data_IF_158606228993
#
_entry.id   IF_158606228993
#
_cell.length_a   1.000
_cell.length_b   1.000
_cell.length_c   1.000
_cell.angle_alpha   90.00
_cell.angle_beta   90.00
_cell.angle_gamma   90.00
#
_symmetry.space_group_name_H-M   'P 1'
#
loop_
_entity.id
_entity.type
_entity.pdbx_description
1 polymer ?
#
# COMPACT_ATOMS: atom_id res chain seq x y z
N UNK A 1 -4.03 -26.07 9.79
CA UNK A 1 -2.67 -27.07 9.83
C UNK A 1 -1.40 -26.38 9.58
N UNK A 2 -0.69 -26.91 10.37
CA UNK A 2 0.53 -26.50 10.18
C UNK A 2 1.36 -27.36 9.58
N UNK A 3 2.73 -27.16 8.27
CA UNK A 3 3.92 -28.20 8.27
C UNK A 3 4.90 -27.40 8.53
N UNK A 4 5.75 -28.66 9.41
CA UNK A 4 6.99 -28.33 9.98
C UNK A 4 8.25 -27.60 9.49
N UNK A 5 8.46 -27.83 8.30
CA UNK A 5 9.05 -27.76 7.14
C UNK A 5 8.59 -26.61 6.09
N UNK A 6 7.32 -25.78 5.96
CA UNK A 6 6.58 -24.86 4.96
C UNK A 6 8.22 -24.78 3.62
N UNK A 7 7.68 -24.96 2.62
CA UNK A 7 8.25 -24.47 1.26
C UNK A 7 8.03 -23.09 0.73
N UNK A 8 8.46 -22.03 1.10
CA UNK A 8 7.84 -20.65 0.69
C UNK A 8 8.42 -20.05 -0.74
N UNK A 9 7.68 -19.52 -1.42
CA UNK A 9 7.79 -18.75 -2.40
C UNK A 9 7.93 -17.21 -2.56
N UNK A 10 8.49 -16.49 -3.06
CA UNK A 10 8.15 -15.57 -3.96
C UNK A 10 7.27 -15.24 -5.24
N UNK A 11 6.35 -14.71 -5.47
CA UNK A 11 5.55 -14.84 -7.12
C UNK A 11 5.87 -13.76 -7.50
N UNK A 12 6.46 -13.27 -8.68
CA UNK A 12 6.67 -12.47 -9.03
C UNK A 12 6.31 -12.42 -10.53
N UNK A 13 5.62 -10.87 -11.35
CA UNK A 13 4.75 -10.63 -12.21
C UNK A 13 5.99 -10.96 -13.50
N UNK A 14 7.61 -10.97 -13.12
CA UNK A 14 8.49 -11.36 -14.32
C UNK A 14 9.22 -9.93 -14.45
N UNK A 15 10.26 -9.87 -15.25
CA UNK A 15 10.98 -8.49 -15.16
C UNK A 15 10.57 -7.36 -16.15
N UNK A 16 9.31 -7.35 -16.65
CA UNK A 16 9.20 -6.14 -16.92
C UNK A 16 8.22 -5.30 -16.42
N UNK A 17 8.30 -5.60 -14.66
CA UNK A 17 7.63 -4.93 -13.79
C UNK A 17 8.33 -4.04 -13.05
N UNK A 18 8.21 -2.93 -12.84
CA UNK A 18 9.08 -1.93 -12.40
C UNK A 18 9.30 -2.11 -10.76
N UNK A 19 8.82 -3.06 -10.24
CA UNK A 19 9.52 -3.28 -8.89
C UNK A 19 10.30 -5.00 -9.16
N UNK A 20 10.54 -5.50 -10.79
CA UNK A 20 10.95 -6.59 -10.47
C UNK A 20 12.26 -6.72 -9.24
N UNK A 21 13.06 -5.37 -9.38
CA UNK A 21 14.37 -5.86 -8.77
C UNK A 21 14.16 -5.53 -7.67
N UNK A 22 13.45 -5.26 -6.45
CA UNK A 22 13.04 -5.59 -5.37
C UNK A 22 12.47 -6.68 -4.94
N UNK A 23 11.55 -7.43 -6.09
CA UNK A 23 11.22 -9.07 -6.18
C UNK A 23 12.51 -9.64 -5.66
N UNK A 24 13.05 -9.54 -6.66
CA UNK A 24 14.56 -10.56 -6.87
C UNK A 24 15.78 -10.49 -5.79
N UNK A 25 15.53 -8.98 -5.27
CA UNK A 25 16.31 -8.79 -3.91
C UNK A 25 16.14 -9.49 -2.67
N UNK A 26 14.53 -9.26 -2.42
CA UNK A 26 13.90 -9.45 -1.34
C UNK A 26 13.19 -11.58 -0.99
N UNK A 27 13.66 -11.79 -2.40
CA UNK A 27 13.57 -13.19 -2.76
C UNK A 27 15.47 -13.87 -2.41
N UNK A 28 16.14 -13.45 -2.64
CA UNK A 28 18.04 -13.39 -2.39
C UNK A 28 18.11 -13.22 -0.97
N UNK A 29 17.60 -12.01 -0.36
CA UNK A 29 18.01 -11.72 1.01
C UNK A 29 16.82 -13.17 2.03
N UNK A 30 15.80 -13.33 1.41
CA UNK A 30 14.91 -14.38 2.00
C UNK A 30 15.70 -15.99 2.04
N UNK A 31 16.46 -16.29 0.99
CA UNK A 31 17.01 -17.36 1.15
C UNK A 31 15.73 -18.21 0.32
N UNK A 32 14.42 -18.14 -0.37
CA UNK A 32 13.54 -18.10 -0.76
C UNK A 32 13.79 -18.24 -2.88
N UNK A 33 12.94 -19.19 -3.54
CA UNK A 33 12.53 -19.21 -4.83
C UNK A 33 11.95 -18.27 -5.27
N UNK A 34 12.35 -17.33 -6.29
CA UNK A 34 11.74 -16.32 -7.32
C UNK A 34 11.09 -17.34 -8.38
N UNK A 35 9.85 -17.01 -8.48
CA UNK A 35 8.77 -17.90 -9.78
C UNK A 35 7.95 -17.31 -10.07
N UNK A 36 7.65 -17.13 -11.60
CA UNK A 36 6.90 -16.97 -11.82
C UNK A 36 5.61 -17.87 -12.49
N UNK A 37 4.26 -17.42 -12.54
CA UNK A 37 3.20 -17.82 -12.64
C UNK A 37 3.39 -19.52 -13.37
N UNK A 38 4.08 -19.16 -14.49
CA UNK A 38 4.36 -20.72 -15.39
C UNK A 38 4.87 -21.61 -14.66
N UNK A 39 6.29 -21.14 -13.75
CA UNK A 39 7.26 -22.51 -12.86
C UNK A 39 6.03 -22.93 -11.84
N UNK A 40 4.94 -22.53 -11.71
CA UNK A 40 4.04 -23.10 -10.41
C UNK A 40 2.55 -23.79 -11.29
N UNK A 41 2.25 -25.00 -10.84
CA UNK A 41 1.25 -25.56 -11.34
C UNK A 41 0.20 -26.34 -10.11
N UNK A 42 -1.29 -26.33 -10.48
CA UNK A 42 -1.97 -26.95 -9.73
C UNK A 42 -2.10 -28.59 -10.34
N UNK A 43 -1.79 -29.57 -8.92
CA UNK A 43 -1.81 -30.64 -9.58
C UNK A 43 -2.39 -31.48 -7.75
N UNK A 44 -3.54 -32.65 -7.81
CA UNK A 44 -4.20 -32.95 -6.70
C UNK A 44 -4.74 -32.15 -5.96
N UNK A 45 -5.00 -30.72 -6.43
CA UNK A 45 -5.71 -29.86 -5.23
C UNK A 45 -4.62 -28.91 -4.43
N UNK A 46 -3.25 -29.30 -4.90
CA UNK A 46 -1.81 -28.41 -4.28
C UNK A 46 -1.59 -27.65 -5.09
N UNK A 47 -0.69 -26.71 -4.84
CA UNK A 47 0.48 -26.07 -5.72
C UNK A 47 1.45 -26.74 -5.83
N UNK A 48 2.09 -27.04 -7.23
CA UNK A 48 4.05 -26.98 -7.13
C UNK A 48 4.65 -26.00 -7.95
N UNK A 49 5.71 -26.38 -7.44
CA UNK A 49 7.09 -25.68 -8.34
C UNK A 49 7.67 -27.12 -8.94
N UNK A 50 7.64 -26.45 -10.49
CA UNK A 50 8.72 -27.30 -11.43
C UNK A 50 10.03 -27.29 -10.76
N UNK A 51 10.97 -28.27 -10.79
CA UNK A 51 12.12 -28.42 -10.72
C UNK A 51 12.89 -29.52 -11.84
N UNK A 52 14.38 -29.76 -11.60
CA UNK A 52 14.45 -30.69 -12.38
C UNK A 52 14.64 -32.21 -11.81
N UNK A 53 14.52 -32.03 -10.09
CA UNK A 53 14.46 -33.40 -9.62
C UNK A 53 13.04 -33.89 -9.22
N UNK A 54 12.00 -32.80 -10.26
CA UNK A 54 10.26 -33.43 -10.01
C UNK A 54 9.60 -32.05 -9.59
N UNK A 55 8.31 -32.11 -9.41
CA UNK A 55 7.66 -31.09 -8.81
C UNK A 55 7.79 -30.99 -7.09
N UNK A 56 8.04 -29.87 -7.03
CA UNK A 56 7.82 -29.86 -5.25
C UNK A 56 6.85 -29.04 -4.74
N UNK A 57 6.20 -29.43 -3.89
CA UNK A 57 4.80 -28.77 -3.06
C UNK A 57 5.87 -27.71 -2.66
N UNK A 58 4.49 -26.48 -2.94
CA UNK A 58 4.58 -25.23 -2.39
C UNK A 58 3.61 -24.75 -1.30
N UNK A 59 3.81 -24.28 -0.15
CA UNK A 59 3.40 -24.40 1.19
C UNK A 59 2.57 -22.61 1.41
N UNK A 60 3.57 -22.01 1.36
CA UNK A 60 3.32 -20.84 1.30
C UNK A 60 3.48 -19.76 0.12
N UNK A 61 3.34 -18.80 -0.53
CA UNK A 61 3.35 -17.81 -1.29
C UNK A 61 3.65 -16.81 -1.12
N UNK A 62 4.57 -15.69 -1.34
CA UNK A 62 4.45 -14.77 -0.61
C UNK A 62 4.08 -13.95 -2.52
N UNK A 63 3.09 -13.05 -2.80
CA UNK A 63 2.78 -13.19 -3.98
C UNK A 63 3.41 -11.21 -4.06
N UNK A 64 3.74 -11.32 -4.90
CA UNK A 64 4.25 -9.22 -6.04
C UNK A 64 3.28 -9.24 -6.93
N UNK A 65 2.32 -9.69 -7.39
CA UNK A 65 0.90 -9.76 -8.56
C UNK A 65 -0.06 -9.68 -7.97
N UNK A 66 -1.08 -8.74 -8.29
CA UNK A 66 -2.24 -8.43 -8.17
C UNK A 66 -3.31 -9.57 -8.15
N UNK A 67 -4.49 -9.42 -7.11
CA UNK A 67 -5.36 -10.68 -7.13
C UNK A 67 -5.76 -10.72 -8.66
N UNK A 68 -6.35 -9.57 -9.45
CA UNK A 68 -7.04 -10.04 -10.77
C UNK A 68 -5.93 -10.34 -11.55
N UNK A 69 -4.81 -11.12 -11.74
CA UNK A 69 -4.14 -11.42 -12.24
C UNK A 69 -3.57 -12.85 -11.71
N UNK A 70 -3.87 -13.31 -10.46
CA UNK A 70 -3.20 -14.50 -9.85
C UNK A 70 -3.83 -15.86 -10.13
N UNK A 71 -5.13 -15.79 -10.51
CA UNK A 71 -5.81 -16.76 -11.19
C UNK A 71 -6.80 -16.79 -12.78
N UNK A 72 -6.26 -17.09 -13.06
CA UNK A 72 -7.21 -16.92 -14.75
C UNK A 72 -8.39 -17.58 -14.74
N UNK A 73 -8.71 -18.55 -14.05
CA UNK A 73 -10.10 -19.15 -13.86
C UNK A 73 -10.97 -18.54 -13.18
N UNK A 74 -10.32 -17.85 -12.22
CA UNK A 74 -11.38 -16.68 -10.98
C UNK A 74 -11.13 -15.34 -10.83
N UNK A 75 -10.43 -14.81 -12.33
CA UNK A 75 -10.34 -13.56 -12.17
C UNK A 75 -10.35 -13.26 -13.71
N UNK A 76 -9.14 -12.47 -14.13
CA UNK A 76 -8.94 -12.26 -15.41
C UNK A 76 -8.50 -13.40 -16.37
N UNK A 77 -9.42 -14.02 -17.36
CA UNK A 77 -8.70 -15.03 -18.13
C UNK A 77 -8.30 -14.76 -18.98
N UNK A 78 -7.50 -13.49 -19.31
CA UNK A 78 -6.28 -12.96 -20.14
C UNK A 78 -5.12 -12.85 -19.28
N UNK A 79 -5.16 -13.15 -18.14
CA UNK A 79 -3.91 -13.20 -17.17
C UNK A 79 -3.06 -14.87 -17.70
N UNK A 80 -1.53 -14.28 -18.03
CA UNK A 80 -0.50 -14.83 -18.03
C UNK A 80 0.18 -14.84 -16.78
N UNK A 81 0.21 -14.15 -16.01
CA UNK A 81 1.01 -14.22 -15.20
C UNK A 81 0.63 -15.04 -13.51
N UNK A 82 -0.69 -15.59 -13.57
CA UNK A 82 -0.82 -16.11 -12.94
C UNK A 82 -0.67 -17.62 -12.43
N UNK A 83 -1.53 -18.76 -11.73
CA UNK A 83 -1.69 -19.89 -11.95
C UNK A 83 -3.04 -20.42 -11.72
N UNK A 84 -3.62 -21.34 -12.61
CA UNK A 84 -4.67 -21.72 -13.56
C UNK A 84 -5.42 -22.64 -12.21
N UNK A 85 -6.43 -21.87 -11.27
CA UNK A 85 -7.07 -22.67 -9.67
C UNK A 85 -6.26 -22.49 -8.49
N UNK A 86 -5.56 -21.52 -7.94
CA UNK A 86 -4.73 -20.86 -7.52
C UNK A 86 -5.53 -20.75 -6.28
N UNK A 87 -7.21 -19.91 -7.12
CA UNK A 87 -8.41 -19.66 -5.45
C UNK A 87 -9.14 -20.56 -4.79
N UNK A 88 -8.81 -21.75 -6.04
CA UNK A 88 -9.70 -23.31 -5.31
C UNK A 88 -8.34 -23.60 -4.09
N UNK A 89 -7.47 -23.99 -4.52
CA UNK A 89 -6.11 -24.54 -3.36
C UNK A 89 -6.01 -23.38 -2.38
N UNK A 90 -6.23 -22.35 -2.72
CA UNK A 90 -5.93 -21.34 -1.03
C UNK A 90 -7.92 -21.43 -0.28
N UNK A 91 -8.97 -21.55 -1.11
CA UNK A 91 -10.22 -21.45 -0.47
C UNK A 91 -10.19 -22.91 0.28
N UNK A 92 -9.12 -24.51 -0.13
CA UNK A 92 -8.55 -25.04 0.39
C UNK A 92 -7.84 -25.54 1.43
N UNK A 93 -7.33 -24.26 1.69
CA UNK A 93 -6.73 -24.28 3.19
C UNK A 93 -5.31 -24.99 2.50
N UNK A 94 -4.95 -25.27 1.25
CA UNK A 94 -3.63 -26.57 1.19
C UNK A 94 -2.29 -25.31 0.36
N UNK A 95 -2.51 -24.11 0.78
CA UNK A 95 -1.75 -23.35 0.23
C UNK A 95 -2.08 -21.53 1.36
N UNK A 96 -0.90 -21.18 1.72
CA UNK A 96 -1.22 -19.84 2.27
C UNK A 96 -0.69 -18.74 1.05
N UNK A 97 -1.56 -17.76 0.93
CA UNK A 97 -0.68 -16.42 0.04
C UNK A 97 -0.47 -15.39 0.87
N UNK A 98 0.39 -15.00 0.84
CA UNK A 98 0.70 -13.15 1.43
C UNK A 98 1.03 -12.30 0.26
N UNK A 99 -0.31 -11.57 0.74
CA UNK A 99 -0.83 -10.91 1.49
C UNK A 99 -2.03 -11.82 1.00
N UNK A 100 -2.91 -12.15 1.47
CA UNK A 100 -4.13 -12.64 1.40
C UNK A 100 -5.23 -11.75 0.11
N UNK A 101 -5.80 -12.97 -0.63
CA UNK A 101 -6.51 -12.43 -1.59
C UNK A 101 -7.76 -11.47 -0.92
N UNK A 102 -8.14 -9.90 -1.92
CA UNK A 102 -9.37 -9.00 -1.13
C UNK A 102 -9.16 -8.42 -0.32
N UNK A 103 -7.87 -8.12 0.36
CA UNK A 103 -7.35 -7.28 1.34
C UNK A 103 -7.27 -5.61 1.03
N UNK A 104 -7.49 -5.53 -0.53
CA UNK A 104 -7.84 -4.41 -0.81
C UNK A 104 -8.92 -3.84 -1.20
N UNK A 105 -10.17 -4.47 -0.51
CA UNK A 105 -11.55 -3.57 0.42
C UNK A 105 -11.17 -2.62 1.41
N UNK A 106 -9.83 -3.41 2.38
CA UNK A 106 -9.24 -2.59 3.71
C UNK A 106 -8.36 -1.30 3.52
N UNK A 107 -8.17 -1.40 2.46
CA UNK A 107 -7.03 -0.28 2.33
C UNK A 107 -7.79 0.97 0.77
N UNK A 108 -8.55 0.41 0.69
CA UNK A 108 -10.19 1.16 -0.44
C UNK A 108 -10.27 2.80 0.43
N UNK A 109 -10.13 3.79 -0.52
CA UNK A 109 -9.98 5.17 0.10
C UNK A 109 -11.59 5.34 0.77
N UNK A 110 -12.46 4.54 0.44
CA UNK A 110 -13.95 4.92 0.92
C UNK A 110 -13.96 3.84 2.20
N UNK A 111 -12.96 3.06 2.31
CA UNK A 111 -12.94 2.30 3.70
C UNK A 111 -12.01 3.18 4.78
N UNK A 112 -10.65 3.64 4.53
CA UNK A 112 -10.04 4.82 5.17
C UNK A 112 -10.79 5.72 6.54
N UNK A 113 -11.93 6.31 5.64
CA UNK A 113 -12.51 7.54 6.86
C UNK A 113 -13.64 6.30 8.25
N UNK A 114 -13.20 4.68 7.83
CA UNK A 114 -13.82 4.35 8.68
C UNK A 114 -12.80 3.84 9.73
N UNK A 115 -11.39 3.29 9.45
CA UNK A 115 -10.15 2.88 10.42
C UNK A 115 -10.38 3.32 11.81
N UNK A 116 -11.08 4.80 12.17
CA UNK A 116 -10.72 4.89 13.66
C UNK A 116 -11.87 3.94 14.38
N UNK A 117 -13.16 3.78 13.94
CA UNK A 117 -14.40 3.30 14.14
C UNK A 117 -14.23 2.25 14.66
N UNK A 118 -13.11 0.80 13.18
CA UNK A 118 -12.50 -0.59 13.27
C UNK A 118 -11.74 -0.42 14.22
N UNK A 119 -11.08 0.36 14.75
CA UNK A 119 -10.11 0.25 16.10
C UNK A 119 -10.96 0.27 17.37
N UNK A 120 -12.12 1.09 17.57
CA UNK A 120 -13.04 1.12 18.76
C UNK A 120 -13.66 0.11 18.82
N UNK A 121 -14.53 -0.55 17.65
CA UNK A 121 -15.22 -1.72 17.65
C UNK A 121 -14.53 -2.79 17.79
N UNK A 122 -13.22 -3.03 17.42
CA UNK A 122 -12.46 -4.25 17.32
C UNK A 122 -11.81 -4.59 18.45
N UNK A 123 -10.98 -3.58 18.66
CA UNK A 123 -10.04 -3.39 19.78
C UNK A 123 -10.78 -2.60 21.36
N UNK A 124 -11.93 -1.74 21.43
CA UNK A 124 -11.92 -1.19 22.40
C UNK A 124 -11.60 -0.32 22.83
N UNK A 125 -10.88 0.45 22.05
CA UNK A 125 -9.38 1.35 22.55
C UNK A 125 -9.46 2.25 21.27
N UNK A 126 -9.07 3.59 21.83
CA UNK A 126 -8.95 5.09 21.29
C UNK A 126 -7.65 4.89 19.55
N UNK A 127 -7.73 5.49 18.48
CA UNK A 127 -6.93 4.94 17.80
C UNK A 127 -5.50 6.09 18.55
N UNK A 128 -4.29 5.46 18.85
CA UNK A 128 -3.08 6.09 18.60
C UNK A 128 -2.60 7.32 17.88
N UNK A 129 -2.89 6.40 16.38
CA UNK A 129 -2.68 7.47 15.35
C UNK A 129 -4.28 8.15 14.66
N UNK A 130 -3.79 9.11 14.59
CA UNK A 130 -5.17 10.12 14.26
C UNK A 130 -5.28 9.73 12.26
N UNK A 131 -6.14 9.65 12.27
CA UNK A 131 -6.67 9.76 10.67
C UNK A 131 -6.58 11.07 10.22
N UNK A 132 -5.99 11.38 9.30
CA UNK A 132 -6.44 12.53 8.19
C UNK A 132 -7.66 12.95 8.19
N UNK A 133 -8.64 14.33 8.80
CA UNK A 133 -9.78 14.07 8.38
C UNK A 133 -10.46 14.41 7.24
N UNK A 134 -11.22 12.91 6.69
CA UNK A 134 -11.02 12.55 5.73
C UNK A 134 -13.15 12.81 5.27
N UNK A 135 -13.30 13.48 4.98
CA UNK A 135 -15.13 13.58 4.16
C UNK A 135 -15.67 12.82 3.29
N UNK A 136 -16.52 12.25 3.20
CA UNK A 136 -17.06 11.24 2.34
C UNK A 136 -18.52 12.05 1.38
N UNK A 137 -18.01 12.25 0.39
CA UNK A 137 -18.33 12.85 -0.45
C UNK A 137 -20.40 11.83 -0.96
N UNK A 138 -20.34 10.54 -0.22
CA UNK A 138 -21.59 10.08 -0.41
C UNK A 138 -22.53 10.01 1.05
N UNK A 139 -21.74 10.40 1.97
CA UNK A 139 -22.79 11.49 3.09
C UNK A 139 -22.94 12.61 2.37
N UNK A 140 -24.47 13.26 2.79
CA UNK A 140 -25.08 13.65 1.99
C UNK A 140 -24.61 15.54 3.01
N UNK A 141 -24.27 15.37 4.12
CA UNK A 141 -23.60 16.86 5.11
C UNK A 141 -22.07 16.81 4.58
N UNK A 142 -21.37 15.60 4.76
CA UNK A 142 -20.27 16.05 4.03
C UNK A 142 -19.79 16.50 2.76
N UNK A 143 -20.91 16.02 1.87
CA UNK A 143 -20.71 16.91 0.31
C UNK A 143 -21.25 18.11 0.25
N UNK A 144 -22.15 18.48 1.08
CA UNK A 144 -22.77 19.85 1.50
C UNK A 144 -21.37 20.81 1.74
N UNK A 145 -20.60 20.14 2.84
CA UNK A 145 -19.27 20.85 3.56
C UNK A 145 -18.65 20.85 2.08
N UNK A 146 -17.78 20.00 1.48
CA UNK A 146 -16.94 19.92 0.42
C UNK A 146 -17.39 20.94 -0.51
N UNK A 147 -18.68 20.75 -0.92
CA UNK A 147 -19.07 21.37 -2.24
C UNK A 147 -19.13 22.96 -1.63
N UNK A 148 -19.24 23.69 -0.18
CA UNK A 148 -19.03 24.70 0.47
C UNK A 148 -17.68 25.38 0.25
N UNK A 149 -16.28 24.47 0.63
CA UNK A 149 -15.52 24.45 1.15
C UNK A 149 -13.89 23.92 0.10
N UNK A 150 -14.79 23.56 -1.23
CA UNK A 150 -13.80 23.13 -2.01
C UNK A 150 -12.68 23.66 -2.26
N UNK A 151 -12.25 25.16 -2.34
CA UNK A 151 -10.78 25.58 -2.73
C UNK A 151 -9.62 25.67 -1.60
N UNK A 152 -10.53 25.03 -0.49
CA UNK A 152 -9.75 24.64 0.81
C UNK A 152 -9.14 23.32 0.97
N UNK A 153 -9.18 22.43 0.15
CA UNK A 153 -9.76 20.59 0.28
C UNK A 153 -8.33 20.44 -1.22
N UNK A 154 -8.49 19.27 -0.61
CA UNK A 154 -7.59 18.07 -2.20
C UNK A 154 -9.37 17.55 -1.66
N UNK A 155 -9.50 17.20 -2.97
CA UNK A 155 -10.97 16.12 -3.48
C UNK A 155 -10.03 15.03 -4.35
N UNK A 156 -10.10 13.95 -4.63
CA UNK A 156 -10.02 12.82 -5.06
C UNK A 156 -11.04 11.59 -4.95
N UNK A 157 -10.16 11.36 -6.43
CA UNK A 157 -11.09 10.09 -6.40
C UNK A 157 -10.94 8.91 -5.86
N UNK A 158 -12.09 7.74 -5.43
CA UNK A 158 -11.89 6.73 -4.71
C UNK A 158 -11.12 5.53 -5.30
N UNK A 159 -11.14 5.54 -6.77
CA UNK A 159 -10.75 4.12 -7.32
C UNK A 159 -9.68 5.33 -8.47
N UNK A 160 -8.61 4.58 -8.73
CA UNK A 160 -7.34 4.82 -8.96
C UNK A 160 -6.19 5.09 -8.34
N UNK A 161 -5.02 5.25 -9.06
CA UNK A 161 -3.51 5.51 -8.07
C UNK A 161 -2.77 6.43 -9.15
N UNK A 162 -2.13 7.28 -8.46
CA UNK A 162 -0.87 7.77 -9.19
C UNK A 162 -1.53 9.86 -9.82
N UNK A 163 -2.48 9.80 -8.70
CA UNK A 163 -2.78 11.12 -8.50
C UNK A 163 -3.29 11.75 -9.78
N UNK A 164 -3.72 11.04 -10.62
CA UNK A 164 -4.87 11.20 -11.63
C UNK A 164 -6.54 11.85 -10.77
N UNK A 165 -7.07 12.62 -11.32
CA UNK A 165 -8.57 12.59 -10.91
C UNK A 165 -8.52 13.59 -9.15
N UNK A 166 -7.19 13.95 -9.33
CA UNK A 166 -7.25 15.22 -7.56
C UNK A 166 -7.19 16.48 -8.03
N UNK A 167 -8.46 17.53 -7.56
CA UNK A 167 -8.32 18.52 -7.10
C UNK A 167 -7.31 19.22 -6.10
N UNK A 168 -6.54 19.95 -6.08
CA UNK A 168 -5.28 20.71 -4.96
C UNK A 168 -6.57 22.08 -5.00
N UNK A 169 -7.40 22.20 -3.92
CA UNK A 169 -8.28 23.28 -4.12
C UNK A 169 -7.79 24.85 -3.97
N UNK A 170 -6.22 24.71 -3.21
CA UNK A 170 -5.89 26.10 -3.00
C UNK A 170 -4.93 26.52 -4.04
N UNK A 171 -4.18 25.83 -4.93
CA UNK A 171 -3.88 26.04 -6.49
C UNK A 171 -4.39 25.82 -7.48
N UNK A 172 -6.49 25.49 -7.17
CA UNK A 172 -7.12 25.92 -8.63
C UNK A 172 -7.55 27.04 -8.59
N UNK A 173 -7.65 27.47 -10.02
CA UNK A 173 -8.66 28.31 -10.13
C UNK A 173 -10.43 28.27 -9.66
N UNK A 174 -10.73 29.02 -9.86
CA UNK A 174 -12.20 29.61 -9.59
C UNK A 174 -13.08 28.25 -10.63
N UNK A 175 -12.48 28.46 -12.33
CA UNK A 175 -13.28 27.50 -12.75
C UNK A 175 -13.13 26.32 -12.89
N UNK A 176 -11.54 26.01 -12.77
CA UNK A 176 -11.75 24.36 -12.36
C UNK A 176 -12.68 23.95 -10.65
N UNK A 177 -12.24 24.56 -9.49
CA UNK A 177 -13.83 24.60 -8.86
C UNK A 177 -14.35 23.84 -9.54
N UNK A 178 -15.27 24.77 -10.17
CA UNK A 178 -16.61 25.07 -10.81
C UNK A 178 -16.70 24.09 -11.15
N UNK A 179 -16.35 23.37 -12.42
CA UNK A 179 -16.16 22.14 -12.98
C UNK A 179 -15.76 20.78 -12.11
N UNK A 180 -15.21 20.45 -11.19
CA UNK A 180 -15.38 19.54 -10.07
C UNK A 180 -16.35 19.43 -9.42
N UNK A 181 -17.03 20.73 -9.22
CA UNK A 181 -18.19 20.95 -8.01
C UNK A 181 -18.98 19.99 -9.44
N UNK A 182 -19.25 20.30 -10.45
CA UNK A 182 -20.40 19.51 -11.19
C UNK A 182 -20.17 18.20 -11.40
N UNK A 183 -18.57 17.61 -11.46
CA UNK A 183 -18.06 16.22 -11.22
C UNK A 183 -18.54 15.29 -10.25
N UNK A 184 -17.97 16.04 -9.18
CA UNK A 184 -18.69 15.84 -7.68
C UNK A 184 -19.81 15.50 -7.47
N UNK A 185 -20.83 16.42 -8.03
CA UNK A 185 -22.62 16.28 -7.78
C UNK A 185 -22.67 15.38 -8.60
N UNK A 186 -22.44 14.74 -10.00
CA UNK A 186 -23.01 13.87 -11.11
C UNK A 186 -22.44 12.58 -10.14
N UNK A 187 -21.52 12.09 -9.32
CA UNK A 187 -21.10 10.97 -9.16
C UNK A 187 -20.07 11.32 -7.34
N UNK A 188 -21.12 11.70 -6.48
CA UNK A 188 -20.76 11.83 -5.18
C UNK A 188 -19.58 10.95 -4.67
N UNK A 189 -20.24 9.53 -4.86
CA UNK A 189 -20.21 8.20 -4.49
C UNK A 189 -18.28 7.83 -4.48
N UNK A 190 -17.83 8.57 -5.75
CA UNK A 190 -16.17 7.96 -6.28
C UNK A 190 -15.43 9.38 -5.92
N UNK A 191 -15.64 9.97 -4.78
CA UNK A 191 -15.12 11.10 -4.15
C UNK A 191 -14.87 11.20 -2.82
N UNK A 192 -13.71 11.30 -1.84
CA UNK A 192 -13.06 11.86 -0.93
C UNK A 192 -12.66 13.34 -1.24
N UNK A 193 -12.99 13.86 0.13
CA UNK A 193 -11.88 15.35 0.12
C UNK A 193 -11.55 14.99 1.67
N UNK A 194 -9.88 15.96 1.58
CA UNK A 194 -9.29 16.09 3.40
C UNK A 194 -8.90 17.13 3.04
N UNK A 195 -8.65 17.86 4.17
CA UNK A 195 -7.96 19.35 3.94
C UNK A 195 -6.57 19.09 3.98
N UNK A 196 -6.10 20.41 3.25
CA UNK A 196 -4.24 20.43 2.92
C UNK A 196 -3.58 20.82 3.90
N UNK A 197 -2.76 19.39 3.99
CA UNK A 197 -1.92 19.10 5.14
C UNK A 197 -0.50 19.73 5.13
N UNK A 198 -0.19 20.37 6.17
CA UNK A 198 0.81 21.12 6.33
C UNK A 198 2.10 20.00 6.64
N UNK A 199 2.60 18.99 5.83
CA UNK A 199 3.40 18.51 5.45
C UNK A 199 4.76 18.98 6.57
N UNK A 200 5.34 18.01 7.70
CA UNK A 200 6.57 18.28 8.06
C UNK A 200 7.62 18.61 6.89
N UNK A 201 8.48 19.49 7.79
CA UNK A 201 9.72 19.47 6.50
C UNK A 201 11.36 18.63 7.19
N UNK A 202 11.97 18.15 6.56
CA UNK A 202 13.44 17.72 6.72
C UNK A 202 14.51 18.33 6.21
N UNK A 203 15.80 19.24 6.95
CA UNK A 203 16.60 19.32 6.22
C UNK A 203 17.18 18.95 5.02
N UNK A 204 17.25 19.26 3.61
CA UNK A 204 17.96 18.69 2.71
C UNK A 204 18.51 19.26 1.67
N UNK A 205 20.22 18.57 1.14
CA UNK A 205 20.68 19.48 0.70
C UNK A 205 20.11 19.70 -1.04
N UNK A 206 20.02 20.69 -1.46
CA UNK A 206 19.69 21.72 -2.46
C UNK A 206 20.67 22.31 -2.93
N UNK A 207 20.46 22.79 -4.33
CA UNK A 207 21.41 24.04 -5.01
C UNK A 207 22.14 25.26 -4.64
N UNK A 208 20.55 26.01 -3.64
CA UNK A 208 21.42 26.91 -2.93
C UNK A 208 21.84 26.54 -1.58
N UNK A 209 21.92 25.16 -1.00
CA UNK A 209 22.45 24.85 0.28
C UNK A 209 21.17 24.16 0.87
N UNK A 210 21.43 23.89 2.49
CA UNK A 210 20.41 23.37 3.14
C UNK A 210 19.21 23.78 3.21
N UNK A 211 17.88 23.03 2.81
CA UNK A 211 16.83 23.81 2.62
C UNK A 211 15.79 22.97 2.97
N UNK A 212 14.60 23.41 3.97
CA UNK A 212 13.86 22.44 4.21
C UNK A 212 12.77 21.87 2.85
N UNK A 213 12.42 20.60 2.99
CA UNK A 213 11.44 19.65 2.24
C UNK A 213 10.36 19.04 2.70
N UNK A 214 9.89 19.08 2.40
CA UNK A 214 8.39 18.16 3.26
C UNK A 214 8.87 16.85 2.90
N UNK A 215 8.69 15.67 3.93
CA UNK A 215 8.76 14.03 3.65
C UNK A 215 7.41 13.73 4.10
N UNK A 216 7.68 12.09 4.08
CA UNK A 216 6.71 11.17 4.49
C UNK A 216 6.86 9.78 4.62
N UNK A 217 6.71 9.28 5.70
CA UNK A 217 7.31 8.71 6.33
C UNK A 217 6.50 6.62 6.07
N UNK A 218 6.86 5.68 5.22
CA UNK A 218 6.72 4.74 5.02
C UNK A 218 6.98 3.73 5.92
N UNK A 219 6.55 2.98 7.30
CA UNK A 219 6.97 1.93 8.01
C UNK A 219 6.09 0.71 7.61
N UNK A 220 6.89 -0.16 7.97
CA UNK A 220 6.19 -1.84 7.56
C UNK A 220 6.33 -2.53 8.61
N UNK A 221 4.76 -2.55 8.59
CA UNK A 221 4.04 -3.67 9.91
C UNK A 221 4.13 -5.16 9.70
N UNK A 222 4.89 -6.03 10.16
CA UNK A 222 4.48 -7.75 9.70
C UNK A 222 4.16 -8.22 10.72
N UNK A 223 2.91 -8.61 10.23
CA UNK A 223 1.78 -9.57 10.53
C UNK A 223 1.96 -11.25 10.60
N UNK A 224 2.56 -11.97 11.55
CA UNK A 224 2.50 -12.93 11.55
C UNK A 224 1.84 -14.27 12.88
N UNK A 225 2.51 -15.02 13.67
CA UNK A 225 1.73 -15.06 14.80
C UNK A 225 1.93 -13.94 15.74
N UNK A 226 2.97 -12.86 16.01
CA UNK A 226 3.04 -12.17 16.16
C UNK A 226 2.79 -11.07 15.15
N UNK A 227 2.10 -9.72 16.07
CA UNK A 227 2.51 -8.20 14.73
C UNK A 227 3.70 -7.61 15.38
N UNK A 228 4.89 -7.31 14.50
CA UNK A 228 6.03 -6.52 14.76
C UNK A 228 5.85 -4.88 13.95
N UNK A 229 6.71 -4.13 14.09
CA UNK A 229 6.96 -3.19 13.57
C UNK A 229 8.26 -3.09 13.64
N UNK A 230 9.29 -2.83 12.13
CA UNK A 230 10.40 -2.48 12.25
C UNK A 230 10.95 -1.70 12.61
N UNK A 231 12.08 -1.51 13.34
CA UNK A 231 12.59 0.29 13.17
C UNK A 231 13.24 1.24 12.40
N UNK A 232 12.19 1.01 11.57
CA UNK A 232 12.91 1.98 10.06
C UNK A 232 11.90 1.95 9.46
N UNK A 233 12.14 2.39 8.15
CA UNK A 233 10.95 2.28 6.66
C UNK A 233 11.51 3.19 5.81
N UNK A 234 10.92 3.57 4.70
CA UNK A 234 11.24 4.35 3.76
C UNK A 234 10.39 5.66 3.72
N UNK A 235 11.82 6.62 3.96
CA UNK A 235 11.52 8.09 4.31
C UNK A 235 11.34 8.73 2.97
N UNK A 236 10.70 9.66 2.55
CA UNK A 236 10.99 9.89 1.05
C UNK A 236 10.53 11.29 1.18
N UNK A 237 11.23 12.50 0.00
CA UNK A 237 11.26 13.64 0.23
C UNK A 237 11.24 14.32 -1.35
N UNK A 238 10.55 15.35 -1.29
CA UNK A 238 9.95 16.51 -2.02
C UNK A 238 10.77 17.06 -2.48
N UNK A 239 11.48 17.15 -3.39
CA UNK A 239 12.94 17.86 -3.59
C UNK A 239 12.85 19.17 -4.03
N UNK A 240 11.53 19.09 -5.01
CA UNK A 240 11.11 21.11 -5.85
C UNK A 240 10.39 21.75 -4.60
N UNK A 241 11.39 22.76 -4.49
CA UNK A 241 10.43 23.78 -3.29
C UNK A 241 9.01 23.96 -3.32
N UNK A 242 8.14 23.97 -2.00
CA UNK A 242 7.00 23.62 -1.99
C UNK A 242 6.20 23.10 -2.95
N UNK A 243 6.63 21.64 -2.99
CA UNK A 243 5.91 20.34 -3.35
C UNK A 243 5.62 19.88 -2.50
N UNK A 244 4.44 19.27 -2.13
CA UNK A 244 3.72 18.03 -1.54
C UNK A 244 4.16 16.70 -2.22
N UNK A 245 4.74 16.93 -3.46
CA UNK A 245 5.13 15.16 -4.25
C UNK A 245 5.97 14.60 -3.66
N UNK A 246 5.93 14.08 -2.86
CA UNK A 246 6.90 12.97 -2.46
C UNK A 246 7.40 11.59 -3.51
N UNK A 247 6.39 11.47 -4.48
CA UNK A 247 6.64 10.11 -5.59
C UNK A 247 7.87 10.09 -6.35
N UNK A 248 8.73 9.43 -6.03
CA UNK A 248 9.82 8.79 -6.64
C UNK A 248 9.82 9.11 -8.52
N UNK A 249 8.67 8.77 -9.39
CA UNK A 249 8.60 9.04 -10.52
C UNK A 249 7.82 10.47 -10.93
N UNK A 250 7.89 11.47 -9.79
CA UNK A 250 7.98 12.73 -10.30
C UNK A 250 9.07 13.80 -9.52
N UNK A 251 10.04 13.15 -9.31
CA UNK A 251 11.27 13.88 -8.71
C UNK A 251 11.30 14.03 -7.53
N UNK A 252 10.37 12.64 -6.52
CA UNK A 252 10.63 12.56 -5.43
C UNK A 252 11.79 11.78 -5.08
N UNK A 253 12.53 11.85 -3.65
CA UNK A 253 14.12 11.46 -3.39
C UNK A 253 13.62 10.48 -2.43
N UNK A 254 14.71 9.57 -1.64
CA UNK A 254 14.98 8.75 -0.50
C UNK A 254 15.50 9.77 0.23
N UNK A 255 15.17 9.37 1.67
CA UNK A 255 16.06 9.48 2.72
C UNK A 255 16.54 8.44 3.78
N UNK A 256 17.10 7.84 4.62
CA UNK A 256 17.57 7.28 5.44
C UNK A 256 16.36 7.56 6.95
N UNK A 257 15.91 6.47 7.41
CA UNK A 257 14.89 6.33 8.63
C UNK A 257 15.90 5.59 9.63
N UNK A 258 16.37 6.95 10.77
CA UNK A 258 16.40 6.49 11.92
C UNK A 258 16.16 6.36 12.81
N UNK A 259 15.49 4.88 13.61
CA UNK A 259 15.00 5.11 14.29
C UNK A 259 16.31 4.78 15.52
N UNK A 260 15.85 5.45 17.30
CA UNK A 260 17.45 5.38 18.23
C UNK A 260 16.74 4.53 18.58
N UNK A 261 17.98 3.97 19.24
CA UNK A 261 17.34 2.89 20.56
C UNK A 261 17.39 3.61 21.56
N UNK A 262 16.76 3.34 22.44
CA UNK A 262 15.98 3.87 23.79
C UNK A 262 17.72 3.80 24.56
N UNK A 263 17.06 5.44 25.30
CA UNK A 263 18.92 5.88 25.98
C UNK A 263 18.52 4.17 27.71
N UNK A 264 19.51 4.01 27.31
CA UNK A 264 20.09 2.70 28.60
C UNK A 264 20.08 3.67 29.54
N UNK A 265 19.50 3.39 30.39
CA UNK A 265 19.45 4.13 31.89
C UNK A 265 20.80 3.51 32.64
N UNK A 266 21.62 4.60 33.04
CA UNK A 266 22.86 4.24 33.80
C UNK A 266 22.63 3.73 35.33
N UNK A 267 22.30 2.97 35.65
CA UNK A 267 22.10 2.78 37.29
C UNK A 267 23.53 3.47 38.12
N UNK A 268 23.11 4.80 38.27
CA UNK A 268 24.49 5.01 38.98
C UNK A 268 24.67 3.91 40.38
N UNK A 269 25.74 3.49 40.69
CA UNK A 269 25.86 2.56 41.86
C UNK A 269 26.12 4.18 42.96
N UNK A 270 25.55 3.77 43.77
CA UNK A 270 25.48 4.63 45.18
C UNK A 270 27.00 3.76 46.32
#
# INVERSE_FOLDING_TARGET
MGVDDPTVVLMTPGQYNSAYFEHAFLAMEMGIELVEGRDLFVDSGSIFMRTTEGPKRVDVIYRRVDDEYIDPLAFNPASALGVPGMLSVVRSGRVTVCNAMGTGVADDKAMYCFVPDMIRFYLGEEPVLQNVPTYSCRKPDDLKYVLDNIAELVVKEVHGSGGYGMLVGPKASKAECDDFKRRLKAEPDNYIAQPTLALSTCPTLVEEGIAPRHVDLRPYVLSGEKTRVMPGGLTRVALKQGSLVVNSSQGGGTKDTWVLEAPVAIEEEE
#
